data_IF_318913609212
#
_entry.id   IF_318913609212
#
_cell.length_a   1.000
_cell.length_b   1.000
_cell.length_c   1.000
_cell.angle_alpha   90.00
_cell.angle_beta   90.00
_cell.angle_gamma   90.00
#
_symmetry.space_group_name_H-M   'P 1'
#
loop_
_entity.id
_entity.type
_entity.pdbx_description
1 polymer ?
2 polymer ?
3 non-polymer ?
4 water ?
#
# COMPACT_ATOMS: atom_id res chain seq x y z
N UNK A 22 -20.93 14.36 11.07
CA UNK A 22 -21.86 13.88 12.09
C UNK A 22 -23.29 13.87 11.59
N UNK A 23 -23.69 14.93 10.87
CA UNK A 23 -25.05 15.00 10.34
C UNK A 23 -25.27 13.93 9.28
N UNK A 24 -24.27 13.69 8.41
CA UNK A 24 -24.41 12.65 7.42
C UNK A 24 -24.49 11.27 8.06
N UNK A 25 -23.67 11.02 9.08
CA UNK A 25 -23.74 9.75 9.80
C UNK A 25 -25.09 9.61 10.49
N UNK A 26 -25.61 10.71 11.05
CA UNK A 26 -26.90 10.64 11.73
C UNK A 26 -28.03 10.31 10.77
N UNK A 27 -27.98 10.88 9.55
CA UNK A 27 -29.00 10.54 8.56
C UNK A 27 -28.90 9.08 8.15
N UNK A 28 -27.67 8.55 8.05
CA UNK A 28 -27.50 7.15 7.67
C UNK A 28 -28.09 6.23 8.73
N UNK A 29 -27.86 6.55 10.01
CA UNK A 29 -28.37 5.71 11.10
C UNK A 29 -29.89 5.68 11.07
N UNK A 30 -30.53 6.82 10.82
CA UNK A 30 -31.98 6.88 10.82
C UNK A 30 -32.58 6.04 9.70
N UNK A 31 -31.99 6.09 8.51
CA UNK A 31 -32.54 5.32 7.38
C UNK A 31 -32.21 3.83 7.51
N UNK A 32 -31.02 3.51 8.01
CA UNK A 32 -30.63 2.11 8.12
C UNK A 32 -31.32 1.40 9.28
N UNK A 33 -31.77 2.15 10.28
CA UNK A 33 -32.32 1.53 11.47
C UNK A 33 -31.26 1.32 12.53
N UNK A 34 -31.70 1.42 13.79
CA UNK A 34 -30.76 1.33 14.91
C UNK A 34 -30.16 -0.08 15.02
N UNK A 35 -30.88 -1.10 14.58
CA UNK A 35 -30.37 -2.46 14.66
C UNK A 35 -29.17 -2.66 13.74
N UNK A 36 -29.31 -2.29 12.47
CA UNK A 36 -28.19 -2.38 11.55
C UNK A 36 -27.09 -1.38 11.90
N UNK A 37 -27.46 -0.25 12.50
CA UNK A 37 -26.46 0.74 12.90
C UNK A 37 -25.62 0.27 14.08
N UNK A 38 -26.11 -0.69 14.87
CA UNK A 38 -25.38 -1.13 16.04
C UNK A 38 -24.11 -1.89 15.66
N UNK A 39 -24.19 -2.72 14.62
CA UNK A 39 -23.07 -3.58 14.26
C UNK A 39 -22.09 -2.96 13.27
N UNK A 40 -22.51 -1.96 12.52
CA UNK A 40 -21.65 -1.37 11.51
C UNK A 40 -21.26 0.07 11.72
N UNK A 41 -21.47 0.60 12.90
CA UNK A 41 -21.24 2.02 13.14
C UNK A 41 -19.77 2.37 12.94
N UNK A 42 -18.86 1.47 13.33
CA UNK A 42 -17.44 1.74 13.15
C UNK A 42 -17.08 1.81 11.67
N UNK A 43 -17.60 0.87 10.87
CA UNK A 43 -17.33 0.89 9.43
C UNK A 43 -17.98 2.11 8.78
N UNK A 44 -19.16 2.51 9.25
CA UNK A 44 -19.82 3.69 8.69
C UNK A 44 -19.00 4.94 8.98
N UNK A 45 -18.45 5.04 10.19
CA UNK A 45 -17.64 6.22 10.53
C UNK A 45 -16.38 6.27 9.68
N UNK A 46 -15.71 5.14 9.50
CA UNK A 46 -14.51 5.11 8.65
C UNK A 46 -14.87 5.40 7.20
N UNK A 47 -16.00 4.87 6.73
CA UNK A 47 -16.46 5.15 5.38
C UNK A 47 -16.69 6.65 5.19
N UNK A 48 -17.37 7.29 6.16
CA UNK A 48 -17.58 8.73 6.10
C UNK A 48 -16.24 9.48 6.16
N UNK A 49 -15.34 9.04 7.03
CA UNK A 49 -14.04 9.68 7.16
C UNK A 49 -13.26 9.61 5.85
N UNK A 50 -13.34 8.49 5.15
CA UNK A 50 -12.60 8.26 3.91
C UNK A 50 -13.36 8.73 2.68
N UNK A 51 -14.48 9.43 2.85
CA UNK A 51 -15.29 9.94 1.75
C UNK A 51 -15.74 8.81 0.81
N UNK A 52 -15.99 7.62 1.38
CA UNK A 52 -16.48 6.50 0.61
C UNK A 52 -15.44 5.73 -0.17
N UNK A 53 -14.16 6.01 0.04
CA UNK A 53 -13.08 5.39 -0.73
C UNK A 53 -12.36 4.33 0.09
N UNK A 54 -12.04 3.21 -0.54
CA UNK A 54 -11.08 2.28 0.01
C UNK A 54 -9.68 2.87 -0.13
N UNK A 55 -9.02 3.10 1.01
CA UNK A 55 -7.79 3.90 0.99
C UNK A 55 -6.65 3.21 0.25
N UNK A 56 -6.64 1.87 0.22
CA UNK A 56 -5.53 1.16 -0.39
C UNK A 56 -5.72 0.93 -1.88
N UNK A 57 -6.97 0.88 -2.36
CA UNK A 57 -7.25 0.74 -3.78
C UNK A 57 -7.80 2.00 -4.42
N UNK A 58 -8.21 2.97 -3.62
CA UNK A 58 -8.87 4.20 -4.10
C UNK A 58 -10.11 3.90 -4.94
N UNK A 59 -10.67 2.70 -4.79
CA UNK A 59 -11.92 2.35 -5.43
C UNK A 59 -13.09 2.78 -4.55
N UNK A 60 -14.23 3.04 -5.18
CA UNK A 60 -15.38 3.53 -4.46
C UNK A 60 -16.03 2.41 -3.64
N UNK A 61 -16.42 2.75 -2.42
CA UNK A 61 -17.23 1.86 -1.59
C UNK A 61 -18.63 2.46 -1.51
N UNK A 62 -19.57 2.06 -2.37
CA UNK A 62 -20.92 2.58 -2.27
C UNK A 62 -21.54 2.25 -0.92
N UNK A 63 -22.24 3.23 -0.35
CA UNK A 63 -22.80 3.05 0.99
C UNK A 63 -23.80 1.91 1.02
N UNK A 64 -24.60 1.76 -0.04
CA UNK A 64 -25.60 0.70 -0.07
C UNK A 64 -24.95 -0.68 -0.05
N UNK A 65 -23.76 -0.83 -0.65
CA UNK A 65 -23.08 -2.12 -0.62
C UNK A 65 -22.48 -2.38 0.75
N UNK A 66 -21.99 -1.33 1.42
CA UNK A 66 -21.49 -1.50 2.78
C UNK A 66 -22.60 -1.88 3.74
N UNK A 67 -23.79 -1.33 3.55
CA UNK A 67 -24.90 -1.64 4.44
C UNK A 67 -25.49 -3.01 4.14
N UNK A 68 -25.46 -3.46 2.89
CA UNK A 68 -26.04 -4.74 2.52
C UNK A 68 -25.03 -5.88 2.60
N UNK A 69 -23.77 -5.64 2.26
CA UNK A 69 -22.72 -6.66 2.29
C UNK A 69 -21.56 -6.13 3.13
N UNK A 70 -21.75 -5.97 4.44
CA UNK A 70 -20.69 -5.35 5.25
C UNK A 70 -19.45 -6.22 5.40
N UNK A 71 -19.60 -7.52 5.22
CA UNK A 71 -18.47 -8.45 5.37
C UNK A 71 -17.49 -8.41 4.21
N UNK A 72 -17.88 -7.75 3.14
CA UNK A 72 -16.97 -7.54 2.03
C UNK A 72 -15.98 -6.41 2.28
N UNK A 73 -16.08 -5.74 3.43
CA UNK A 73 -15.21 -4.63 3.79
C UNK A 73 -14.75 -4.83 5.23
N UNK A 74 -13.45 -4.68 5.46
CA UNK A 74 -12.85 -4.97 6.75
C UNK A 74 -12.10 -3.76 7.28
N UNK A 75 -11.93 -3.73 8.60
CA UNK A 75 -11.18 -2.68 9.26
C UNK A 75 -9.75 -3.14 9.40
N UNK A 76 -8.86 -2.57 8.58
CA UNK A 76 -7.43 -2.90 8.64
C UNK A 76 -6.73 -1.97 9.61
N UNK A 77 -5.74 -2.51 10.32
CA UNK A 77 -4.85 -1.71 11.14
C UNK A 77 -3.66 -1.27 10.29
N UNK A 78 -3.51 0.05 10.13
CA UNK A 78 -2.51 0.60 9.21
C UNK A 78 -1.13 0.02 9.52
N UNK A 79 -0.65 0.26 10.73
CA UNK A 79 0.58 -0.35 11.24
C UNK A 79 0.18 -1.53 12.13
N UNK A 80 0.70 -2.73 11.87
CA UNK A 80 0.32 -3.88 12.69
C UNK A 80 0.51 -3.61 14.18
N UNK A 81 -0.50 -3.97 14.97
CA UNK A 81 -0.47 -3.71 16.40
C UNK A 81 0.70 -4.39 17.09
N UNK A 82 1.25 -5.45 16.47
CA UNK A 82 2.48 -6.05 16.97
C UNK A 82 3.58 -5.01 17.13
N UNK A 83 3.62 -4.03 16.22
CA UNK A 83 4.60 -2.97 16.24
C UNK A 83 4.02 -1.68 16.81
N UNK A 84 2.74 -1.41 16.54
CA UNK A 84 2.18 -0.10 16.82
C UNK A 84 1.58 0.03 18.22
N UNK A 85 1.05 -1.05 18.79
CA UNK A 85 0.31 -1.01 20.05
C UNK A 85 -0.87 -0.03 20.00
N UNK A 86 -1.37 0.26 18.80
CA UNK A 86 -2.39 1.29 18.60
C UNK A 86 -3.66 0.63 18.10
N UNK A 87 -4.68 0.56 18.96
CA UNK A 87 -6.00 0.07 18.60
C UNK A 87 -7.00 1.19 18.43
N UNK A 88 -6.55 2.44 18.43
CA UNK A 88 -7.44 3.58 18.32
C UNK A 88 -7.90 3.76 16.87
N UNK A 89 -8.73 4.78 16.64
CA UNK A 89 -9.20 5.08 15.30
C UNK A 89 -8.07 5.63 14.42
N UNK A 90 -7.00 6.16 15.02
CA UNK A 90 -5.89 6.68 14.24
C UNK A 90 -5.19 5.59 13.44
N UNK A 91 -5.30 4.34 13.86
CA UNK A 91 -4.64 3.21 13.20
C UNK A 91 -5.62 2.31 12.47
N UNK A 92 -6.81 2.81 12.19
CA UNK A 92 -7.81 2.02 11.51
C UNK A 92 -8.32 2.63 10.22
N UNK A 93 -8.46 1.80 9.20
CA UNK A 93 -9.00 2.22 7.92
C UNK A 93 -9.96 1.15 7.41
N UNK A 94 -10.97 1.57 6.67
CA UNK A 94 -11.92 0.67 6.04
C UNK A 94 -11.46 0.37 4.62
N UNK A 95 -11.28 -0.91 4.31
CA UNK A 95 -10.78 -1.35 3.01
C UNK A 95 -11.57 -2.55 2.54
N UNK A 96 -11.47 -2.83 1.24
CA UNK A 96 -12.05 -4.04 0.69
C UNK A 96 -11.39 -5.26 1.31
N UNK A 97 -12.15 -6.36 1.37
CA UNK A 97 -11.66 -7.58 2.01
C UNK A 97 -10.37 -8.06 1.35
N UNK A 98 -10.34 -8.07 0.01
CA UNK A 98 -9.17 -8.57 -0.70
C UNK A 98 -7.94 -7.70 -0.46
N UNK A 99 -8.14 -6.38 -0.32
CA UNK A 99 -7.00 -5.50 -0.08
C UNK A 99 -6.40 -5.74 1.30
N UNK A 100 -7.25 -5.94 2.31
CA UNK A 100 -6.75 -6.30 3.64
C UNK A 100 -6.01 -7.62 3.60
N UNK A 101 -6.49 -8.57 2.79
CA UNK A 101 -5.81 -9.86 2.68
C UNK A 101 -4.46 -9.72 1.99
N UNK A 102 -4.41 -9.01 0.87
CA UNK A 102 -3.16 -8.85 0.18
C UNK A 102 -2.10 -8.08 0.97
N UNK A 103 -2.53 -7.10 1.76
CA UNK A 103 -1.57 -6.27 2.48
C UNK A 103 -0.80 -7.10 3.51
N UNK A 104 -1.46 -8.03 4.18
CA UNK A 104 -0.79 -8.82 5.19
C UNK A 104 -0.36 -7.95 6.37
N UNK A 105 0.81 -8.27 6.93
CA UNK A 105 1.37 -7.53 8.05
C UNK A 105 2.34 -6.42 7.60
N UNK A 106 2.11 -5.85 6.42
CA UNK A 106 2.98 -4.81 5.88
C UNK A 106 2.42 -3.43 6.16
N UNK A 107 3.27 -2.42 5.98
CA UNK A 107 2.79 -1.05 5.94
C UNK A 107 2.11 -0.81 4.60
N UNK A 108 1.30 0.25 4.48
CA UNK A 108 0.82 0.63 3.14
C UNK A 108 1.95 0.87 2.15
N UNK A 109 3.04 1.49 2.61
CA UNK A 109 4.18 1.75 1.73
C UNK A 109 4.79 0.44 1.23
N UNK A 110 4.98 -0.53 2.13
CA UNK A 110 5.53 -1.82 1.71
C UNK A 110 4.56 -2.56 0.79
N UNK A 111 3.25 -2.41 1.02
CA UNK A 111 2.27 -3.11 0.20
C UNK A 111 2.12 -2.44 -1.16
N UNK A 112 2.01 -1.12 -1.20
CA UNK A 112 1.74 -0.42 -2.45
C UNK A 112 2.97 -0.36 -3.35
N UNK A 113 4.17 -0.49 -2.79
CA UNK A 113 5.36 -0.60 -3.62
C UNK A 113 5.52 -1.99 -4.22
N UNK A 114 4.78 -2.98 -3.73
CA UNK A 114 4.89 -4.35 -4.20
C UNK A 114 4.29 -4.48 -5.60
N UNK A 115 4.14 -5.72 -6.04
CA UNK A 115 3.37 -6.04 -7.24
C UNK A 115 1.96 -6.49 -6.91
N UNK A 116 1.59 -6.51 -5.61
CA UNK A 116 0.28 -6.97 -5.17
C UNK A 116 -0.76 -5.86 -5.14
N UNK A 117 -0.37 -4.60 -5.28
CA UNK A 117 -1.27 -3.48 -5.10
C UNK A 117 -1.88 -3.05 -6.43
N UNK A 118 -3.03 -2.38 -6.34
CA UNK A 118 -3.74 -1.89 -7.52
C UNK A 118 -3.38 -0.46 -7.89
N UNK A 119 -2.84 0.32 -6.95
CA UNK A 119 -2.46 1.70 -7.19
C UNK A 119 -1.03 1.91 -6.72
N UNK A 120 -0.40 2.95 -7.26
CA UNK A 120 0.95 3.29 -6.88
C UNK A 120 0.96 4.00 -5.53
N UNK A 121 2.11 3.93 -4.85
CA UNK A 121 2.26 4.65 -3.60
C UNK A 121 2.22 6.16 -3.82
N UNK A 122 2.65 6.62 -5.00
CA UNK A 122 2.61 8.05 -5.30
C UNK A 122 1.18 8.56 -5.39
N UNK A 123 0.32 7.83 -6.09
CA UNK A 123 -1.10 8.18 -6.11
C UNK A 123 -1.71 8.12 -4.72
N UNK A 124 -1.34 7.09 -3.95
CA UNK A 124 -1.83 6.94 -2.59
C UNK A 124 -1.38 8.09 -1.71
N UNK A 125 -0.09 8.45 -1.79
CA UNK A 125 0.43 9.52 -0.95
C UNK A 125 -0.22 10.86 -1.27
N UNK A 126 -0.38 11.17 -2.56
CA UNK A 126 -1.04 12.42 -2.95
C UNK A 126 -2.46 12.48 -2.41
N UNK A 127 -3.19 11.36 -2.45
CA UNK A 127 -4.55 11.35 -1.94
C UNK A 127 -4.57 11.50 -0.42
N UNK A 128 -3.62 10.86 0.27
CA UNK A 128 -3.60 10.92 1.73
C UNK A 128 -3.23 12.33 2.20
N UNK A 129 -2.26 12.96 1.54
CA UNK A 129 -1.86 14.32 1.91
C UNK A 129 -3.01 15.29 1.73
N UNK A 130 -3.77 15.15 0.64
CA UNK A 130 -4.93 16.01 0.43
C UNK A 130 -6.05 15.70 1.42
N UNK A 131 -6.20 14.42 1.79
CA UNK A 131 -7.22 14.05 2.75
C UNK A 131 -6.94 14.63 4.13
N UNK A 132 -5.65 14.81 4.47
CA UNK A 132 -5.25 15.33 5.77
C UNK A 132 -5.11 16.85 5.75
N UNK A 133 -4.19 17.37 4.92
CA UNK A 133 -3.93 18.79 4.90
C UNK A 133 -5.10 19.57 4.29
N UNK A 134 -5.59 19.12 3.15
CA UNK A 134 -6.64 19.83 2.44
C UNK A 134 -8.01 19.70 3.07
N UNK A 135 -8.48 18.46 3.24
CA UNK A 135 -9.83 18.23 3.72
C UNK A 135 -9.93 18.07 5.23
N UNK A 136 -8.82 17.77 5.90
CA UNK A 136 -8.87 17.58 7.35
C UNK A 136 -9.70 16.41 7.79
N UNK A 137 -9.92 15.42 6.91
CA UNK A 137 -10.76 14.28 7.27
C UNK A 137 -10.06 13.34 8.23
N UNK A 138 -8.73 13.31 8.21
CA UNK A 138 -7.97 12.36 9.00
C UNK A 138 -7.03 13.11 9.95
N UNK A 139 -6.64 12.43 11.01
CA UNK A 139 -5.76 13.03 12.00
C UNK A 139 -4.31 13.02 11.53
N UNK A 140 -3.49 13.84 12.18
CA UNK A 140 -2.06 13.84 11.89
C UNK A 140 -1.43 12.49 12.20
N UNK A 141 -1.91 11.82 13.24
CA UNK A 141 -1.38 10.50 13.59
C UNK A 141 -1.69 9.47 12.51
N UNK A 142 -2.91 9.48 11.99
CA UNK A 142 -3.27 8.54 10.93
C UNK A 142 -2.45 8.80 9.66
N UNK A 143 -2.26 10.08 9.31
CA UNK A 143 -1.47 10.41 8.14
C UNK A 143 -0.05 9.87 8.24
N UNK A 144 0.58 10.02 9.41
CA UNK A 144 1.94 9.53 9.59
C UNK A 144 1.99 8.01 9.60
N UNK A 145 0.92 7.35 10.07
CA UNK A 145 0.84 5.90 9.94
C UNK A 145 0.79 5.48 8.48
N UNK A 146 -0.08 6.13 7.70
CA UNK A 146 -0.29 5.72 6.31
C UNK A 146 0.96 5.94 5.47
N UNK A 147 1.68 7.03 5.73
CA UNK A 147 2.88 7.38 4.96
C UNK A 147 4.16 6.91 5.64
N UNK A 148 4.08 5.90 6.50
CA UNK A 148 5.26 5.34 7.13
C UNK A 148 6.08 4.58 6.09
N UNK A 149 7.31 5.01 5.85
CA UNK A 149 8.14 4.45 4.80
C UNK A 149 9.35 3.69 5.33
N UNK A 150 9.46 3.50 6.63
CA UNK A 150 10.55 2.72 7.20
C UNK A 150 10.16 1.25 7.31
N UNK A 151 11.16 0.40 7.46
CA UNK A 151 10.94 -1.04 7.57
C UNK A 151 10.55 -1.37 9.01
N UNK A 152 9.27 -1.66 9.22
CA UNK A 152 8.73 -1.89 10.56
C UNK A 152 9.21 -3.23 11.11
N UNK A 153 9.98 -3.97 10.32
CA UNK A 153 10.60 -5.21 10.78
C UNK A 153 11.98 -5.01 11.37
N UNK A 154 12.52 -3.79 11.29
CA UNK A 154 13.84 -3.50 11.84
C UNK A 154 13.78 -3.27 13.34
N UNK A 155 14.86 -3.66 14.02
CA UNK A 155 14.98 -3.43 15.45
C UNK A 155 14.82 -1.94 15.78
N UNK A 156 15.52 -1.09 15.03
CA UNK A 156 15.52 0.34 15.32
C UNK A 156 14.13 0.95 15.12
N UNK A 157 13.42 0.50 14.09
CA UNK A 157 12.10 1.07 13.80
C UNK A 157 11.08 0.64 14.86
N UNK A 158 11.11 -0.64 15.24
CA UNK A 158 10.22 -1.11 16.30
C UNK A 158 10.53 -0.42 17.63
N UNK A 159 11.82 -0.17 17.88
CA UNK A 159 12.20 0.58 19.08
C UNK A 159 11.63 1.99 19.06
N UNK A 160 11.66 2.64 17.89
CA UNK A 160 11.12 3.99 17.80
C UNK A 160 9.62 4.01 18.03
N UNK A 161 8.90 3.00 17.54
CA UNK A 161 7.46 2.93 17.76
C UNK A 161 7.14 2.73 19.24
N UNK A 162 7.93 1.90 19.93
CA UNK A 162 7.68 1.67 21.34
C UNK A 162 8.03 2.91 22.16
N UNK A 163 9.11 3.59 21.79
CA UNK A 163 9.58 4.75 22.55
C UNK A 163 8.72 5.99 22.34
N UNK A 164 7.98 6.06 21.23
CA UNK A 164 7.13 7.22 20.98
C UNK A 164 5.99 7.33 21.99
N UNK A 165 5.68 6.24 22.70
CA UNK A 165 4.60 6.24 23.68
C UNK A 165 4.95 7.11 24.88
N UNK B 3 16.25 -20.06 -9.01
CA UNK B 3 15.50 -18.88 -8.59
C UNK B 3 15.52 -17.81 -9.68
N UNK B 4 14.38 -17.16 -9.89
CA UNK B 4 14.22 -16.13 -10.90
C UNK B 4 13.90 -14.82 -10.21
N UNK B 5 14.59 -13.75 -10.61
CA UNK B 5 14.38 -12.42 -10.05
C UNK B 5 13.63 -11.56 -11.06
N UNK B 6 12.52 -10.97 -10.63
CA UNK B 6 11.69 -10.12 -11.46
C UNK B 6 11.72 -8.69 -10.96
N UNK B 7 11.80 -7.74 -11.88
CA UNK B 7 11.53 -6.34 -11.56
C UNK B 7 10.02 -6.16 -11.64
N UNK B 8 9.38 -5.94 -10.48
CA UNK B 8 7.92 -5.90 -10.41
C UNK B 8 7.34 -4.50 -10.38
N UNK B 9 8.08 -3.52 -9.86
CA UNK B 9 7.53 -2.18 -9.70
C UNK B 9 8.67 -1.17 -9.64
N UNK B 10 8.45 0.00 -10.24
CA UNK B 10 9.42 1.08 -10.23
C UNK B 10 8.70 2.41 -10.11
N UNK B 11 9.39 3.40 -9.56
CA UNK B 11 8.85 4.74 -9.40
C UNK B 11 9.98 5.74 -9.46
N UNK B 12 9.91 6.67 -10.40
CA UNK B 12 10.96 7.68 -10.54
C UNK B 12 10.85 8.70 -9.42
N UNK B 13 11.98 8.97 -8.77
CA UNK B 13 12.06 9.97 -7.71
C UNK B 13 13.00 11.09 -8.14
N UNK B 14 13.14 12.10 -7.27
CA UNK B 14 13.92 13.27 -7.63
C UNK B 14 15.39 12.94 -7.82
N UNK B 15 15.95 12.10 -6.96
CA UNK B 15 17.37 11.75 -7.02
C UNK B 15 17.61 10.29 -7.32
N UNK B 16 16.58 9.53 -7.68
CA UNK B 16 16.76 8.12 -7.97
C UNK B 16 15.48 7.39 -8.34
N UNK B 17 15.43 6.09 -8.05
CA UNK B 17 14.30 5.25 -8.39
C UNK B 17 13.96 4.34 -7.22
N UNK B 18 12.68 4.24 -6.91
CA UNK B 18 12.20 3.19 -6.01
C UNK B 18 11.99 1.93 -6.82
N UNK B 19 12.56 0.82 -6.36
CA UNK B 19 12.57 -0.43 -7.12
C UNK B 19 12.07 -1.56 -6.23
N UNK B 20 11.21 -2.43 -6.79
CA UNK B 20 10.73 -3.62 -6.12
C UNK B 20 11.09 -4.83 -6.94
N UNK B 21 11.71 -5.82 -6.29
CA UNK B 21 12.18 -7.03 -6.96
C UNK B 21 11.63 -8.24 -6.21
N UNK B 22 11.04 -9.17 -6.96
CA UNK B 22 10.56 -10.43 -6.41
C UNK B 22 11.54 -11.53 -6.80
N UNK B 23 12.06 -12.24 -5.80
CA UNK B 23 12.92 -13.39 -6.03
C UNK B 23 12.06 -14.64 -5.84
N UNK B 24 11.89 -15.40 -6.91
CA UNK B 24 10.95 -16.52 -6.95
C UNK B 24 11.73 -17.81 -7.22
N UNK B 25 11.51 -18.81 -6.37
CA UNK B 25 12.01 -20.15 -6.67
C UNK B 25 10.83 -21.07 -6.98
N UNK B 26 10.87 -22.28 -6.42
CA UNK B 26 9.82 -23.25 -6.74
C UNK B 26 8.51 -22.91 -6.05
N UNK B 27 8.57 -22.47 -4.78
CA UNK B 27 7.35 -22.29 -4.00
C UNK B 27 7.29 -21.00 -3.20
N UNK B 28 8.31 -20.14 -3.25
CA UNK B 28 8.37 -18.95 -2.40
C UNK B 28 8.59 -17.71 -3.26
N UNK B 29 7.95 -16.61 -2.87
CA UNK B 29 8.16 -15.29 -3.45
C UNK B 29 8.70 -14.37 -2.38
N UNK B 30 9.88 -13.81 -2.61
CA UNK B 30 10.51 -12.88 -1.66
C UNK B 30 10.59 -11.50 -2.32
N UNK B 31 9.85 -10.55 -1.77
CA UNK B 31 9.78 -9.21 -2.32
C UNK B 31 10.72 -8.26 -1.61
N UNK B 32 11.60 -7.64 -2.38
CA UNK B 32 12.60 -6.72 -1.87
C UNK B 32 12.24 -5.30 -2.28
N UNK B 33 12.06 -4.43 -1.29
CA UNK B 33 11.72 -3.03 -1.52
C UNK B 33 12.99 -2.19 -1.40
N UNK B 34 13.45 -1.66 -2.54
CA UNK B 34 14.57 -0.74 -2.54
C UNK B 34 14.03 0.68 -2.57
N UNK B 35 14.07 1.42 -1.46
CA UNK B 35 13.44 2.75 -1.46
C UNK B 35 14.14 3.76 -2.34
N UNK B 36 15.46 3.67 -2.49
CA UNK B 36 16.22 4.68 -3.24
C UNK B 36 17.39 4.00 -3.92
N UNK B 37 17.36 3.98 -5.25
CA UNK B 37 18.43 3.45 -6.07
C UNK B 37 18.96 4.59 -6.93
N UNK B 38 20.27 4.85 -6.96
CA UNK B 38 20.79 6.01 -7.70
C UNK B 38 20.45 5.94 -9.18
N UNK B 39 20.21 7.11 -9.74
CA UNK B 39 19.89 7.25 -11.15
C UNK B 39 20.95 6.63 -12.06
N UNK B 40 22.22 6.79 -11.70
CA UNK B 40 23.32 6.27 -12.51
C UNK B 40 23.24 4.76 -12.64
N UNK B 41 22.82 4.08 -11.59
CA UNK B 41 22.65 2.62 -11.65
C UNK B 41 21.46 2.26 -12.54
N UNK B 42 20.40 3.06 -12.48
CA UNK B 42 19.18 2.72 -13.22
C UNK B 42 19.38 2.95 -14.71
N UNK B 43 19.83 4.14 -15.10
CA UNK B 43 19.94 4.48 -16.52
C UNK B 43 21.01 3.67 -17.25
N UNK B 44 21.91 3.01 -16.52
CA UNK B 44 22.97 2.22 -17.15
C UNK B 44 22.75 0.73 -17.02
N UNK B 45 21.59 0.30 -16.48
CA UNK B 45 21.25 -1.12 -16.35
C UNK B 45 22.30 -1.88 -15.56
N UNK B 46 22.82 -1.26 -14.50
CA UNK B 46 23.80 -1.92 -13.63
C UNK B 46 23.06 -2.75 -12.58
N UNK B 47 22.43 -3.82 -13.07
CA UNK B 47 21.65 -4.69 -12.20
C UNK B 47 22.53 -5.44 -11.21
N UNK B 48 23.81 -5.64 -11.52
CA UNK B 48 24.73 -6.30 -10.60
C UNK B 48 25.02 -5.46 -9.36
N UNK B 49 24.66 -4.18 -9.37
CA UNK B 49 24.85 -3.29 -8.23
C UNK B 49 23.58 -3.09 -7.43
N UNK B 50 22.46 -3.68 -7.85
CA UNK B 50 21.17 -3.36 -7.25
C UNK B 50 21.14 -3.75 -5.78
N UNK B 51 21.60 -4.94 -5.45
CA UNK B 51 21.56 -5.42 -4.08
C UNK B 51 22.70 -4.88 -3.22
N UNK B 52 23.49 -3.94 -3.76
CA UNK B 52 24.44 -3.21 -2.94
C UNK B 52 23.77 -2.11 -2.12
N UNK B 53 22.52 -1.79 -2.41
CA UNK B 53 21.84 -0.65 -1.83
C UNK B 53 20.80 -1.09 -0.82
N UNK B 54 20.42 -0.16 0.05
CA UNK B 54 19.54 -0.48 1.16
C UNK B 54 18.18 -0.95 0.66
N UNK B 55 17.62 -1.94 1.36
CA UNK B 55 16.30 -2.45 1.05
C UNK B 55 15.64 -2.94 2.33
N UNK B 56 14.32 -2.97 2.33
CA UNK B 56 13.59 -3.54 3.44
C UNK B 56 13.83 -5.06 3.49
N UNK B 57 13.55 -5.64 4.65
CA UNK B 57 13.60 -7.09 4.76
C UNK B 57 12.59 -7.71 3.78
N UNK B 58 12.91 -8.85 3.18
CA UNK B 58 12.02 -9.40 2.15
C UNK B 58 10.68 -9.83 2.74
N UNK B 59 9.61 -9.44 2.06
CA UNK B 59 8.28 -9.95 2.39
C UNK B 59 8.09 -11.30 1.73
N UNK B 60 7.86 -12.34 2.54
CA UNK B 60 7.82 -13.72 2.06
C UNK B 60 6.38 -14.17 1.96
N UNK B 61 6.02 -14.68 0.78
CA UNK B 61 4.68 -15.23 0.55
C UNK B 61 4.80 -16.39 -0.43
N UNK B 62 3.69 -17.08 -0.62
CA UNK B 62 3.68 -18.19 -1.57
C UNK B 62 3.90 -17.67 -2.99
N UNK B 63 4.66 -18.43 -3.77
CA UNK B 63 4.96 -18.03 -5.14
C UNK B 63 3.67 -17.96 -5.95
N UNK B 64 3.54 -16.89 -6.74
CA UNK B 64 2.38 -16.73 -7.59
C UNK B 64 2.40 -17.75 -8.73
N UNK B 65 1.22 -18.05 -9.26
CA UNK B 65 1.10 -18.96 -10.39
C UNK B 65 1.41 -18.29 -11.71
N UNK B 66 1.61 -16.98 -11.72
CA UNK B 66 1.82 -16.23 -12.96
C UNK B 66 2.58 -14.95 -12.63
N UNK B 67 3.55 -14.62 -13.48
CA UNK B 67 4.35 -13.40 -13.31
C UNK B 67 4.33 -12.64 -14.64
N UNK B 68 3.18 -12.05 -14.95
CA UNK B 68 2.96 -11.31 -16.19
C UNK B 68 2.92 -9.81 -15.91
N UNK B 69 1.88 -9.32 -15.25
CA UNK B 69 1.76 -7.92 -14.91
C UNK B 69 1.50 -7.77 -13.42
N UNK B 70 1.95 -6.67 -12.85
CA UNK B 70 1.65 -6.41 -11.46
C UNK B 70 0.20 -5.92 -11.33
N UNK B 71 -0.24 -5.74 -10.08
CA UNK B 71 -1.60 -5.32 -9.83
C UNK B 71 -1.94 -3.97 -10.43
N UNK B 72 -0.96 -3.11 -10.64
CA UNK B 72 -1.21 -1.82 -11.27
C UNK B 72 -1.39 -1.98 -12.77
N UNK B 73 -0.74 -2.98 -13.38
CA UNK B 73 -0.79 -3.17 -14.82
C UNK B 73 0.56 -3.07 -15.50
N UNK B 74 1.63 -2.72 -14.78
CA UNK B 74 2.96 -2.67 -15.38
C UNK B 74 3.37 -4.08 -15.81
N UNK B 75 4.11 -4.14 -16.92
CA UNK B 75 4.64 -5.41 -17.40
C UNK B 75 5.86 -5.79 -16.56
N UNK B 76 5.82 -6.98 -15.97
CA UNK B 76 6.91 -7.46 -15.14
C UNK B 76 8.01 -8.01 -16.03
N UNK B 77 9.25 -7.59 -15.78
CA UNK B 77 10.40 -8.05 -16.54
C UNK B 77 11.37 -8.74 -15.59
N UNK B 78 12.18 -9.64 -16.15
CA UNK B 78 13.24 -10.27 -15.38
C UNK B 78 14.37 -9.29 -15.12
N UNK B 79 15.02 -9.44 -13.97
CA UNK B 79 16.06 -8.50 -13.57
C UNK B 79 17.19 -8.47 -14.60
N UNK B 80 17.52 -9.62 -15.18
CA UNK B 80 18.60 -9.69 -16.15
C UNK B 80 18.30 -8.91 -17.42
N UNK B 81 17.02 -8.57 -17.66
CA UNK B 81 16.67 -7.77 -18.82
C UNK B 81 16.93 -6.29 -18.63
N UNK B 82 17.14 -5.85 -17.38
CA UNK B 82 17.55 -4.49 -17.11
C UNK B 82 16.40 -3.58 -16.73
N UNK B 83 16.75 -2.48 -16.04
CA UNK B 83 15.74 -1.50 -15.65
C UNK B 83 15.21 -0.74 -16.86
N UNK B 84 16.09 -0.43 -17.82
CA UNK B 84 15.66 0.28 -19.03
C UNK B 84 14.56 -0.48 -19.76
N UNK B 85 14.58 -1.81 -19.71
CA UNK B 85 13.51 -2.58 -20.33
C UNK B 85 12.19 -2.29 -19.61
N UNK B 86 12.18 -2.38 -18.28
CA UNK B 86 10.97 -2.07 -17.52
C UNK B 86 10.46 -0.66 -17.82
N UNK B 87 11.37 0.31 -17.89
CA UNK B 87 10.97 1.69 -18.14
C UNK B 87 10.41 1.84 -19.55
N UNK B 88 11.01 1.16 -20.52
CA UNK B 88 10.54 1.25 -21.90
C UNK B 88 9.13 0.71 -22.05
N UNK B 89 8.83 -0.43 -21.41
CA UNK B 89 7.53 -1.07 -21.61
C UNK B 89 6.43 -0.39 -20.80
N UNK B 90 6.78 0.31 -19.71
CA UNK B 90 5.79 0.83 -18.78
C UNK B 90 5.85 2.34 -18.63
N UNK B 91 6.56 3.05 -19.51
CA UNK B 91 6.75 4.49 -19.34
C UNK B 91 5.41 5.23 -19.32
N UNK B 92 4.54 4.92 -20.28
CA UNK B 92 3.26 5.65 -20.37
C UNK B 92 2.37 5.34 -19.18
N UNK B 93 2.27 4.07 -18.79
CA UNK B 93 1.44 3.71 -17.64
C UNK B 93 1.99 4.33 -16.36
N UNK B 94 3.32 4.37 -16.20
CA UNK B 94 3.91 4.97 -15.01
C UNK B 94 3.61 6.47 -14.94
N UNK B 95 3.49 7.13 -16.09
CA UNK B 95 3.16 8.56 -16.10
C UNK B 95 1.78 8.80 -15.50
N UNK B 96 0.82 7.93 -15.82
CA UNK B 96 -0.55 8.08 -15.32
C UNK B 96 -0.67 7.73 -13.84
N UNK B 97 0.27 6.95 -13.30
CA UNK B 97 0.28 6.61 -11.88
C UNK B 97 1.32 7.41 -11.10
N UNK B 98 1.76 8.54 -11.65
CA UNK B 98 2.70 9.45 -10.98
C UNK B 98 4.03 8.76 -10.67
N UNK B 99 4.41 7.77 -11.47
CA UNK B 99 5.67 7.06 -11.29
C UNK B 99 6.72 7.44 -12.32
N UNK B 100 6.41 8.39 -13.20
CA UNK B 100 7.35 8.82 -14.22
C UNK B 100 7.07 10.26 -14.65
#
# INVERSE_FOLDING_TARGET
EKNSKDAQKMINEMQKRNRQTNERIEEIIRTTGKENAKYLIEKIKLHDMQEGKCLYSLEAIPLEDLLNNPFNYEVDHIIPRSVSFDNSFNNKVLVKQEENSKKGNRTPFQYLSSSDSKISYETFKKHILNLAKGKGRISKTKKEYLLEERDINRFSVQKDFINRNL
MKSVKYISNMSKQEKGYRVYVNVVNEDTDKGFLFPSVPKEVIENDKIDELFNFEHHKPYVQKAKSRYDKNGIGYKIVQLDEGFQKFIELNKEKMKENLDY
#
